data_IF_796941695012
#
_entry.id   IF_796941695012
#
_cell.length_a   1.000
_cell.length_b   1.000
_cell.length_c   1.000
_cell.angle_alpha   90.00
_cell.angle_beta   90.00
_cell.angle_gamma   90.00
#
_symmetry.space_group_name_H-M   'P 1'
#
loop_
_entity.id
_entity.type
_entity.pdbx_description
1 polymer ?
#
# COMPACT_ATOMS: atom_id res chain seq x y z
N UNK A 1 -8.52 12.46 -11.59
CA UNK A 1 -7.35 10.58 -12.14
C UNK A 1 -8.31 9.80 -10.56
N UNK A 2 -9.52 9.50 -10.85
CA UNK A 2 -10.63 8.29 -10.57
C UNK A 2 -9.94 6.95 -10.93
N UNK A 3 -9.40 5.86 -10.21
CA UNK A 3 -9.36 4.62 -10.61
C UNK A 3 -10.18 3.88 -10.89
N UNK A 4 -10.63 3.57 -12.03
CA UNK A 4 -11.63 2.39 -12.18
C UNK A 4 -12.03 1.62 -10.80
N UNK A 5 -13.12 1.32 -10.32
CA UNK A 5 -13.60 0.86 -9.11
C UNK A 5 -13.15 -0.47 -8.90
N UNK A 6 -12.49 -1.44 -10.53
CA UNK A 6 -11.94 -2.45 -10.46
C UNK A 6 -10.47 -2.26 -9.21
N UNK A 7 -9.98 -1.43 -9.91
CA UNK A 7 -8.61 -0.87 -9.04
C UNK A 7 -8.45 -1.18 -7.64
N UNK A 8 -9.37 -0.36 -7.01
CA UNK A 8 -9.72 -0.26 -5.53
C UNK A 8 -9.70 -1.80 -4.76
N UNK A 9 -10.43 -2.42 -5.19
CA UNK A 9 -11.02 -3.97 -5.32
C UNK A 9 -9.44 -4.73 -5.02
N UNK A 10 -9.12 -4.56 -6.28
CA UNK A 10 -7.72 -5.55 -6.54
C UNK A 10 -6.74 -4.85 -5.35
N UNK A 11 -6.67 -3.91 -5.19
CA UNK A 11 -5.85 -3.15 -4.02
C UNK A 11 -6.02 -3.50 -2.63
N UNK A 12 -7.48 -3.47 -2.32
CA UNK A 12 -8.20 -4.23 -0.76
C UNK A 12 -7.60 -5.60 -0.75
N UNK A 13 -7.78 -6.57 -1.59
CA UNK A 13 -7.94 -7.83 -1.87
C UNK A 13 -6.17 -8.08 -1.53
N UNK A 14 -5.26 -7.34 -2.20
CA UNK A 14 -3.82 -7.97 -1.69
C UNK A 14 -3.23 -7.09 -0.60
N UNK A 15 -4.16 -6.15 0.22
CA UNK A 15 -3.81 -5.64 1.27
C UNK A 15 -4.10 -6.98 2.45
N UNK A 16 -5.38 -7.16 2.02
CA UNK A 16 -5.82 -8.36 3.28
C UNK A 16 -5.58 -10.12 3.07
N UNK A 17 -4.71 -9.60 1.60
CA UNK A 17 -4.06 -10.77 1.57
C UNK A 17 -2.46 -10.44 2.40
N UNK A 18 -1.75 -9.79 2.17
CA UNK A 18 -0.50 -9.76 2.87
C UNK A 18 -0.88 -9.53 4.71
N UNK A 19 -2.35 -8.92 5.28
CA UNK A 19 -2.51 -9.32 6.27
C UNK A 19 -2.90 -10.52 6.83
N UNK A 20 -3.88 -11.48 6.42
CA UNK A 20 -3.52 -12.74 6.33
C UNK A 20 -1.98 -13.64 6.35
N UNK A 21 -1.13 -13.10 5.48
CA UNK A 21 0.25 -14.17 5.49
C UNK A 21 0.98 -13.39 6.50
N UNK A 22 1.27 -12.61 7.11
CA UNK A 22 1.91 -11.69 8.20
C UNK A 22 0.99 -11.50 9.65
N UNK A 23 -0.43 -12.40 9.25
CA UNK A 23 -1.16 -11.64 11.19
C UNK A 23 -0.76 -10.49 10.99
N UNK A 24 -0.91 -9.69 10.48
CA UNK A 24 -0.76 -8.06 10.74
C UNK A 24 -2.10 -7.14 11.04
N UNK A 25 -2.57 -6.64 12.01
CA UNK A 25 -3.75 -6.01 12.10
C UNK A 25 -3.94 -4.51 10.98
N UNK A 26 -4.78 -3.61 11.14
CA UNK A 26 -5.11 -2.84 10.06
C UNK A 26 -3.76 -1.77 10.64
N UNK A 27 -3.86 -1.26 11.89
CA UNK A 27 -2.68 0.10 11.87
C UNK A 27 -1.35 -0.99 11.53
N UNK A 28 -1.15 -2.12 11.68
CA UNK A 28 0.00 -2.97 11.56
C UNK A 28 0.40 -2.53 9.74
N UNK A 29 -0.41 -3.44 9.23
CA UNK A 29 -0.61 -2.94 8.11
C UNK A 29 0.04 -1.39 7.27
N UNK A 30 -0.96 -0.49 7.66
CA UNK A 30 -0.28 0.72 7.32
C UNK A 30 0.61 0.98 7.75
N UNK A 31 1.33 0.55 8.58
CA UNK A 31 2.74 1.11 8.98
C UNK A 31 3.93 -0.02 8.11
N UNK A 32 3.40 -0.67 7.69
CA UNK A 32 4.05 -1.95 7.05
C UNK A 32 3.91 -1.49 5.28
N UNK A 33 3.28 -1.17 4.96
CA UNK A 33 2.58 -0.05 3.87
C UNK A 33 3.45 0.85 3.31
N UNK A 34 3.71 1.76 4.62
CA UNK A 34 4.71 2.91 4.95
C UNK A 34 6.27 2.93 5.02
N UNK A 35 5.90 1.77 5.66
CA UNK A 35 7.86 1.08 5.43
C UNK A 35 8.46 0.68 4.57
N UNK A 36 7.61 -0.45 4.49
CA UNK A 36 7.91 -1.63 3.68
C UNK A 36 7.66 -1.40 2.17
N UNK A 37 8.52 -0.64 1.12
CA UNK A 37 8.86 -0.52 -0.28
C UNK A 37 7.87 -1.75 -0.86
N UNK A 38 8.37 -3.25 -0.93
CA UNK A 38 7.81 -4.56 -1.15
C UNK A 38 6.30 -4.62 -1.16
N UNK A 39 6.28 -4.43 -0.01
CA UNK A 39 4.58 -4.64 0.42
C UNK A 39 3.70 -3.36 -0.12
N UNK A 40 4.16 -2.24 -0.50
CA UNK A 40 3.57 -1.36 -0.69
C UNK A 40 3.56 -1.42 -2.30
N UNK A 41 4.72 -1.89 -3.21
CA UNK A 41 4.45 -2.40 -4.12
C UNK A 41 3.54 -3.49 -4.54
N UNK A 42 3.44 -4.53 -4.00
CA UNK A 42 2.66 -5.53 -4.15
C UNK A 42 1.17 -4.91 -4.36
N UNK A 43 0.86 -4.07 -2.88
CA UNK A 43 -0.36 -3.59 -3.35
C UNK A 43 -1.07 -2.90 -3.97
N UNK A 44 -0.07 -2.28 -4.88
CA UNK A 44 0.56 -1.29 -6.44
C UNK A 44 0.07 0.31 -5.48
N UNK A 45 0.46 0.39 -4.20
CA UNK A 45 0.19 1.62 -3.66
C UNK A 45 1.54 2.51 -4.31
N UNK A 46 1.57 3.86 -4.00
CA UNK A 46 2.26 4.81 -4.46
C UNK A 46 2.24 6.17 -3.50
N UNK A 47 3.19 6.32 -2.80
CA UNK A 47 3.45 7.34 -2.07
C UNK A 47 3.63 8.70 -2.78
N UNK A 48 2.45 9.54 -3.18
CA UNK A 48 3.26 10.55 -3.83
C UNK A 48 3.71 11.77 -3.10
N UNK A 49 4.85 11.67 -3.31
CA UNK A 49 5.74 12.44 -3.15
C UNK A 49 7.47 12.36 -3.30
N UNK A 50 8.31 12.19 -4.47
CA UNK A 50 9.60 12.84 -3.82
C UNK A 50 9.49 14.49 -3.05
N UNK A 51 10.41 14.19 -1.90
CA UNK A 51 11.12 15.47 -1.37
C UNK A 51 11.48 15.90 -2.02
N UNK A 52 10.56 16.99 -2.17
CA UNK A 52 11.94 18.29 -3.13
C UNK A 52 13.42 18.27 -2.64
N UNK A 53 14.20 17.93 -2.92
CA UNK A 53 15.57 18.05 -2.68
C UNK A 53 15.77 19.49 -2.26
N UNK A 54 15.84 19.93 -1.14
CA UNK A 54 16.39 21.60 -1.39
C UNK A 54 18.12 21.62 -1.75
N UNK A 55 18.64 21.96 -3.16
CA UNK A 55 19.56 22.05 -3.65
C UNK A 55 19.53 23.63 -3.74
#
# INVERSE_FOLDING_TARGET
LISKPLDALETMLRIHLLQNWFSLSDPAMEEALYEITPMRQFARLTLSAPIPEDT
#
